data_IF_725963274007
#
_entry.id   IF_725963274007
#
_cell.length_a   1.000
_cell.length_b   1.000
_cell.length_c   1.000
_cell.angle_alpha   90.00
_cell.angle_beta   90.00
_cell.angle_gamma   90.00
#
_symmetry.space_group_name_H-M   'P 1'
#
loop_
_entity.id
_entity.type
_entity.pdbx_description
1 polymer ?
#
# COMPACT_ATOMS: atom_id res chain seq x y z
N UNK A 1 -49.32 -0.81 19.24
CA UNK A 1 -47.73 -0.08 19.27
C UNK A 1 -47.16 -1.00 19.72
N UNK A 2 -46.71 -1.87 19.30
CA UNK A 2 -45.10 -2.75 19.34
C UNK A 2 -43.72 -2.04 18.80
N UNK A 3 -42.93 -1.21 19.92
CA UNK A 3 -41.93 -1.06 19.68
C UNK A 3 -40.86 -2.30 19.50
N UNK A 4 -40.34 -2.37 18.20
CA UNK A 4 -38.89 -3.40 18.22
C UNK A 4 -37.51 -2.83 18.66
N UNK A 5 -37.25 -3.04 20.04
CA UNK A 5 -36.27 -3.14 20.24
C UNK A 5 -35.22 -3.80 19.18
N UNK A 6 -34.27 -2.61 18.34
CA UNK A 6 -32.92 -3.42 17.56
C UNK A 6 -31.97 -4.02 18.63
N UNK A 7 -31.54 -4.99 18.22
CA UNK A 7 -29.96 -5.49 19.59
C UNK A 7 -28.66 -4.88 18.87
N UNK A 8 -28.40 -4.26 19.96
CA UNK A 8 -27.34 -3.71 19.25
C UNK A 8 -26.18 -4.63 20.00
N UNK A 9 -25.52 -5.64 19.37
CA UNK A 9 -24.61 -6.65 20.00
C UNK A 9 -22.91 -5.80 20.34
N UNK A 10 -22.86 -5.45 21.64
CA UNK A 10 -21.33 -5.03 22.62
C UNK A 10 -20.54 -5.95 22.36
N UNK A 11 -19.29 -5.92 21.51
CA UNK A 11 -18.32 -6.51 21.97
C UNK A 11 -17.43 -5.94 22.90
N UNK A 12 -17.13 -5.89 23.83
CA UNK A 12 -15.87 -5.63 25.21
C UNK A 12 -14.69 -6.42 24.48
N UNK A 13 -14.04 -5.31 23.52
CA UNK A 13 -12.38 -5.71 24.02
C UNK A 13 -11.63 -4.48 25.31
N UNK A 14 -11.30 -5.11 26.16
CA UNK A 14 -10.62 -4.89 27.38
C UNK A 14 -9.41 -3.62 26.46
N UNK A 15 -10.05 -2.21 26.73
CA UNK A 15 -8.61 -1.32 26.70
C UNK A 15 -8.41 -0.44 24.90
N UNK A 16 -9.37 -0.64 24.18
CA UNK A 16 -9.54 0.53 23.12
C UNK A 16 -11.11 0.63 22.51
N UNK A 17 -11.03 1.87 22.59
CA UNK A 17 -12.37 2.58 21.53
C UNK A 17 -13.52 1.87 21.77
N UNK A 18 -14.99 1.83 21.93
CA UNK A 18 -16.12 2.22 21.26
C UNK A 18 -16.20 2.67 19.79
N UNK A 19 -16.18 2.10 18.96
CA UNK A 19 -16.72 2.43 17.67
C UNK A 19 -18.20 2.11 17.51
N UNK A 20 -19.32 3.16 17.66
CA UNK A 20 -20.65 2.64 17.31
C UNK A 20 -20.90 3.14 15.85
N UNK A 21 -20.96 1.77 14.96
CA UNK A 21 -21.48 1.91 13.40
C UNK A 21 -23.11 2.08 13.62
N UNK A 22 -23.30 2.87 12.51
CA UNK A 22 -25.15 2.58 12.28
C UNK A 22 -25.05 1.68 11.48
N UNK A 23 -25.75 0.29 11.07
CA UNK A 23 -25.45 -0.87 10.37
C UNK A 23 -27.18 -0.46 9.32
N UNK A 24 -27.60 1.09 9.10
CA UNK A 24 -29.06 0.99 8.84
C UNK A 24 -29.08 2.29 7.00
N UNK A 25 -28.12 1.93 6.29
CA UNK A 25 -28.16 2.90 4.77
C UNK A 25 -27.50 2.26 3.58
N UNK A 26 -26.99 0.61 3.55
CA UNK A 26 -26.65 0.72 2.34
C UNK A 26 -27.52 -0.71 1.63
N UNK A 27 -28.21 -1.27 1.31
CA UNK A 27 -29.21 -1.99 0.48
C UNK A 27 -28.02 -2.70 -0.12
N UNK A 28 -27.06 -3.84 0.47
CA UNK A 28 -25.77 -4.81 -0.21
C UNK A 28 -27.29 -6.06 0.17
N UNK A 29 -27.08 -6.67 -0.53
CA UNK A 29 -27.28 -8.29 -0.21
C UNK A 29 -26.07 -9.04 0.60
N UNK A 30 -27.13 -9.46 2.05
CA UNK A 30 -26.88 -10.40 2.87
C UNK A 30 -25.46 -11.47 2.24
N UNK A 31 -24.24 -11.17 2.18
CA UNK A 31 -23.06 -12.11 2.29
C UNK A 31 -22.57 -11.82 3.30
N UNK A 32 -23.04 -12.48 4.96
CA UNK A 32 -22.04 -11.64 5.94
C UNK A 32 -20.88 -12.20 6.24
N UNK A 33 -20.87 -13.23 5.54
CA UNK A 33 -18.97 -14.02 5.21
C UNK A 33 -18.23 -13.54 4.70
N UNK A 34 -18.21 -12.76 3.38
CA UNK A 34 -17.11 -11.93 2.77
C UNK A 34 -16.58 -10.90 4.57
N UNK A 35 -17.41 -9.89 4.45
CA UNK A 35 -17.46 -8.91 5.35
C UNK A 35 -16.64 -9.46 6.77
N UNK A 36 -17.11 -9.89 7.45
CA UNK A 36 -16.61 -10.54 8.21
C UNK A 36 -14.98 -11.21 8.09
N UNK A 37 -14.68 -11.91 7.12
CA UNK A 37 -13.46 -12.81 6.70
C UNK A 37 -12.31 -11.16 6.75
N UNK A 38 -12.63 -10.03 5.99
CA UNK A 38 -11.96 -8.76 5.41
C UNK A 38 -11.37 -8.17 6.97
N UNK A 39 -12.12 -7.97 8.09
CA UNK A 39 -12.71 -7.12 8.70
C UNK A 39 -11.46 -7.88 10.16
N UNK A 40 -11.68 -9.45 10.04
CA UNK A 40 -10.23 -9.88 11.16
C UNK A 40 -9.34 -9.72 9.97
N UNK A 41 -9.15 -9.95 8.85
CA UNK A 41 -7.52 -9.75 8.31
C UNK A 41 -7.03 -8.47 8.63
N UNK A 42 -8.00 -7.43 8.35
CA UNK A 42 -7.52 -6.20 9.02
C UNK A 42 -7.00 -5.61 9.83
N UNK A 43 -7.78 -6.69 10.90
CA UNK A 43 -7.32 -6.34 12.17
C UNK A 43 -6.03 -6.97 12.55
N UNK A 44 -5.91 -8.22 12.00
CA UNK A 44 -4.66 -9.03 11.95
C UNK A 44 -3.38 -8.57 11.55
N UNK A 45 -3.64 -7.61 10.33
CA UNK A 45 -2.23 -6.80 9.71
C UNK A 45 -2.22 -5.48 10.56
N UNK A 46 -3.17 -5.10 10.94
CA UNK A 46 -3.02 -3.90 12.10
C UNK A 46 -2.22 -4.24 13.55
N UNK A 47 -2.18 -5.13 13.53
CA UNK A 47 -2.16 -6.00 15.30
C UNK A 47 -0.57 -6.16 14.87
N UNK A 48 -0.31 -7.11 13.59
CA UNK A 48 1.13 -7.68 13.18
C UNK A 48 1.94 -6.19 13.07
N UNK A 49 1.40 -5.02 12.37
CA UNK A 49 2.33 -3.98 12.36
C UNK A 49 2.29 -3.24 13.42
N UNK A 50 1.70 -2.91 13.96
CA UNK A 50 1.77 -2.21 15.46
C UNK A 50 2.89 -3.26 16.39
N UNK A 51 2.86 -3.90 16.38
CA UNK A 51 3.85 -4.90 17.11
C UNK A 51 5.19 -4.98 16.56
N UNK A 52 5.23 -4.52 15.54
CA UNK A 52 6.38 -4.69 14.15
C UNK A 52 7.32 -3.02 14.71
N UNK A 53 6.03 -2.11 14.11
CA UNK A 53 6.79 -0.88 14.69
C UNK A 53 6.93 -0.46 16.19
N UNK A 54 6.34 -0.61 16.97
CA UNK A 54 6.23 -0.03 18.54
C UNK A 54 7.41 -0.97 19.61
N UNK A 55 7.85 -2.49 19.10
CA UNK A 55 8.88 -3.12 19.80
C UNK A 55 10.23 -3.74 19.03
N UNK A 56 10.32 -1.93 18.83
CA UNK A 56 12.01 -2.66 18.27
C UNK A 56 12.74 -1.66 19.30
N UNK A 57 14.05 -2.10 19.22
CA UNK A 57 15.16 -1.70 20.11
C UNK A 57 15.62 -0.47 19.96
N UNK A 58 15.10 0.62 21.09
CA UNK A 58 15.25 2.07 20.39
C UNK A 58 16.16 2.56 21.42
N UNK A 59 17.26 2.11 21.61
CA UNK A 59 18.77 2.06 22.93
C UNK A 59 19.28 3.39 22.66
N UNK A 60 18.81 4.45 22.11
CA UNK A 60 19.41 5.97 21.87
C UNK A 60 18.75 6.97 22.80
N UNK A 61 19.14 7.48 23.71
CA UNK A 61 19.39 8.43 24.75
C UNK A 61 19.96 9.78 23.82
N UNK A 62 20.63 9.95 22.95
CA UNK A 62 21.35 11.24 23.07
C UNK A 62 21.29 12.01 21.71
N UNK A 63 20.50 11.49 20.92
CA UNK A 63 19.49 12.16 19.50
C UNK A 63 18.82 12.91 19.41
N UNK A 64 17.86 12.88 20.39
CA UNK A 64 16.19 12.56 19.98
C UNK A 64 15.78 14.32 20.01
N UNK A 65 16.11 15.26 20.04
CA UNK A 65 15.93 16.48 19.70
C UNK A 65 16.29 17.21 18.50
N UNK A 66 17.44 16.39 17.60
CA UNK A 66 17.93 16.90 16.64
C UNK A 66 17.69 16.10 15.57
N UNK A 67 17.57 15.38 15.60
CA UNK A 67 16.87 14.05 14.63
C UNK A 67 15.68 14.36 14.63
N UNK A 68 14.47 14.29 15.76
CA UNK A 68 13.41 15.46 15.47
C UNK A 68 13.05 16.62 14.69
N UNK A 69 13.82 17.72 14.96
CA UNK A 69 13.99 18.67 14.31
C UNK A 69 14.35 18.65 12.93
N UNK A 70 15.67 17.64 12.42
CA UNK A 70 15.65 17.72 10.94
C UNK A 70 14.66 17.02 10.23
N UNK A 71 13.82 15.73 10.83
CA UNK A 71 12.53 15.09 10.44
C UNK A 71 11.60 16.24 10.15
N UNK A 72 11.16 17.57 10.81
CA UNK A 72 10.37 18.05 11.26
C UNK A 72 10.64 19.25 10.00
N UNK A 73 11.55 19.62 9.80
CA UNK A 73 12.17 20.48 8.91
C UNK A 73 11.50 20.12 7.17
N UNK A 74 11.87 18.49 7.38
CA UNK A 74 11.77 17.58 5.56
C UNK A 74 10.02 17.35 5.34
N UNK A 75 9.43 17.22 6.74
CA UNK A 75 7.59 17.04 6.63
C UNK A 75 7.63 18.64 6.12
N UNK A 76 7.52 19.74 6.67
CA UNK A 76 7.10 21.10 6.56
C UNK A 76 7.70 21.72 4.89
N UNK A 77 8.34 21.32 4.39
CA UNK A 77 8.96 21.47 3.48
C UNK A 77 8.09 21.13 2.25
N UNK A 78 7.78 19.61 2.66
CA UNK A 78 6.69 18.79 1.72
C UNK A 78 5.19 19.62 1.60
N UNK A 79 4.38 20.08 3.01
CA UNK A 79 3.85 20.93 3.25
C UNK A 79 3.72 22.19 2.40
N UNK A 80 5.28 23.01 2.52
CA UNK A 80 5.11 24.32 1.47
C UNK A 80 5.03 24.14 0.16
N UNK A 81 5.43 23.24 0.02
CA UNK A 81 5.75 22.96 -1.75
C UNK A 81 4.75 22.52 -2.55
N UNK A 82 4.52 21.02 -1.96
CA UNK A 82 3.32 20.39 -2.52
C UNK A 82 1.89 20.82 -2.02
N UNK A 83 2.13 21.12 -0.82
CA UNK A 83 0.56 21.06 -0.63
C UNK A 83 -0.09 20.16 0.27
N UNK A 84 0.65 19.36 0.56
CA UNK A 84 0.56 17.80 1.32
C UNK A 84 0.30 18.09 2.65
N UNK A 85 -0.76 16.86 3.09
CA UNK A 85 -1.37 16.95 4.47
C UNK A 85 0.37 15.85 4.42
N UNK A 86 0.62 16.16 5.51
CA UNK A 86 2.10 15.19 5.95
C UNK A 86 1.60 14.68 7.67
N UNK A 87 2.15 14.07 7.87
CA UNK A 87 2.20 12.78 9.53
C UNK A 87 4.03 12.34 9.88
N UNK A 88 3.89 13.15 10.48
CA UNK A 88 5.68 12.88 10.95
C UNK A 88 5.39 11.96 12.61
N UNK A 89 5.40 10.63 12.31
CA UNK A 89 5.21 9.11 13.28
C UNK A 89 6.89 8.98 14.41
N UNK A 90 6.62 9.22 15.54
CA UNK A 90 8.14 8.71 15.78
C UNK A 90 7.72 7.79 16.79
N UNK A 91 7.78 6.42 16.08
CA UNK A 91 7.62 5.33 16.47
C UNK A 91 8.00 4.65 18.35
N UNK A 92 9.19 5.51 18.74
CA UNK A 92 9.55 5.30 19.94
C UNK A 92 8.65 5.92 21.04
N UNK A 93 8.30 6.85 20.86
CA UNK A 93 6.99 7.73 21.99
C UNK A 93 5.50 7.25 21.09
N UNK A 94 5.79 6.30 20.29
CA UNK A 94 4.53 6.56 19.61
C UNK A 94 3.58 7.73 19.71
N UNK A 95 3.87 8.73 19.16
CA UNK A 95 3.48 9.51 18.89
C UNK A 95 3.38 10.56 17.25
N UNK A 96 2.62 11.37 16.60
CA UNK A 96 2.38 12.19 15.84
C UNK A 96 2.77 13.12 15.95
N UNK A 97 3.24 13.63 14.63
CA UNK A 97 2.41 15.74 14.40
C UNK A 97 1.89 15.40 12.98
N UNK A 98 0.94 16.01 13.07
CA UNK A 98 -0.02 16.22 11.71
C UNK A 98 0.39 17.60 10.94
N UNK A 99 0.92 17.66 10.09
CA UNK A 99 1.24 19.04 8.93
C UNK A 99 0.31 19.18 7.79
N UNK A 100 -0.90 20.38 8.43
CA UNK A 100 -2.07 20.25 7.79
C UNK A 100 -1.86 20.95 6.40
N UNK A 101 -1.26 20.72 5.02
CA UNK A 101 -1.44 21.98 4.01
C UNK A 101 -2.77 21.78 3.44
N UNK A 102 -3.19 22.01 1.87
CA UNK A 102 -4.44 22.71 1.65
C UNK A 102 -5.27 21.37 1.06
N UNK A 103 -4.11 20.09 1.19
CA UNK A 103 -4.72 18.80 0.52
C UNK A 103 -5.57 18.62 2.18
N UNK A 104 -5.13 18.91 2.96
CA UNK A 104 -5.96 18.42 4.57
C UNK A 104 -7.62 19.03 4.35
N UNK A 105 -7.28 20.09 3.94
CA UNK A 105 -8.76 21.48 4.27
C UNK A 105 -9.41 20.53 3.20
N UNK A 106 -9.02 20.60 2.11
CA UNK A 106 -9.63 19.71 0.72
C UNK A 106 -10.23 18.37 1.34
N UNK A 107 -9.52 17.64 1.79
CA UNK A 107 -10.22 16.14 2.68
C UNK A 107 -11.10 16.67 3.58
N UNK A 108 -11.53 17.79 4.24
CA UNK A 108 -12.06 18.27 5.44
C UNK A 108 -11.69 17.72 6.60
N UNK A 109 -9.82 17.69 6.73
CA UNK A 109 -9.88 17.67 7.64
C UNK A 109 -9.03 18.39 8.95
N UNK A 110 -9.15 19.28 7.97
CA UNK A 110 -8.78 20.83 8.80
C UNK A 110 -9.35 22.41 8.19
N UNK A 111 -10.05 22.90 8.79
CA UNK A 111 -10.29 24.23 8.99
C UNK A 111 -8.93 25.25 7.74
N UNK A 112 -8.22 25.30 8.21
CA UNK A 112 -7.34 26.17 7.73
C UNK A 112 -5.18 25.25 8.15
N UNK A 113 -4.10 25.79 7.54
CA UNK A 113 -2.89 25.02 7.31
C UNK A 113 -3.01 25.14 8.67
N UNK A 114 -2.43 23.71 9.24
CA UNK A 114 -2.22 23.98 10.81
C UNK A 114 -1.15 23.22 11.13
N UNK A 115 -0.52 22.76 12.66
CA UNK A 115 -0.11 21.92 13.34
C UNK A 115 -0.88 20.94 14.27
N UNK A 116 -1.13 19.34 14.38
CA UNK A 116 -1.87 19.24 15.49
C UNK A 116 -0.80 18.05 16.09
N UNK A 117 -1.11 17.61 17.18
CA UNK A 117 0.03 16.33 17.89
C UNK A 117 -0.98 15.63 18.21
N UNK A 118 -0.77 14.28 17.71
CA UNK A 118 -1.62 13.19 18.57
C UNK A 118 -1.03 12.06 19.45
N UNK A 119 -1.50 11.65 20.31
CA UNK A 119 -0.51 10.66 21.43
C UNK A 119 -0.90 8.91 20.40
N UNK A 120 -0.38 8.88 19.17
CA UNK A 120 -0.55 7.49 18.72
C UNK A 120 0.05 8.00 17.23
N UNK A 121 0.61 6.85 16.94
CA UNK A 121 1.36 6.19 15.06
C UNK A 121 0.28 6.32 14.49
N UNK A 122 -1.35 5.97 15.12
CA UNK A 122 -2.76 5.73 14.36
C UNK A 122 -3.18 7.10 14.01
N UNK A 123 -3.71 7.77 12.58
CA UNK A 123 -4.33 9.04 12.33
C UNK A 123 -5.53 8.65 12.21
N UNK A 124 -6.32 8.01 13.33
CA UNK A 124 -7.88 7.72 12.98
C UNK A 124 -9.09 8.48 12.15
N UNK A 125 -8.44 10.08 12.45
CA UNK A 125 -9.48 10.77 11.70
C UNK A 125 -9.20 10.59 10.19
N UNK A 126 -7.71 10.67 9.71
CA UNK A 126 -7.17 10.49 8.49
C UNK A 126 -8.00 9.34 7.70
N UNK A 127 -7.51 7.87 8.59
CA UNK A 127 -7.99 6.89 7.88
C UNK A 127 -9.56 6.60 7.60
N UNK A 128 -10.29 6.92 8.01
CA UNK A 128 -11.90 7.21 7.84
C UNK A 128 -12.20 8.04 6.85
N UNK A 129 -11.00 8.36 6.47
CA UNK A 129 -11.80 9.64 4.63
C UNK A 129 -10.89 8.42 3.64
N UNK A 130 -10.24 7.25 3.87
CA UNK A 130 -9.53 6.41 3.44
C UNK A 130 -10.79 5.37 2.62
N UNK A 131 -11.02 4.92 1.69
CA UNK A 131 -11.79 3.79 1.23
C UNK A 131 -11.08 2.75 1.97
N UNK A 132 -12.25 1.54 2.61
CA UNK A 132 -11.86 0.69 3.42
C UNK A 132 -11.04 -0.13 3.05
N UNK A 133 -11.16 -0.57 1.03
CA UNK A 133 -10.32 -1.17 0.15
C UNK A 133 -8.92 -0.84 0.13
N UNK A 134 -8.83 0.34 0.07
CA UNK A 134 -7.45 1.03 -0.04
C UNK A 134 -6.83 1.15 1.55
N UNK A 135 -7.21 1.31 2.53
CA UNK A 135 -7.04 1.13 3.71
C UNK A 135 -6.28 -0.58 3.58
N UNK A 136 -6.46 -1.35 3.66
CA UNK A 136 -6.36 -2.54 4.39
C UNK A 136 -4.99 -2.68 3.21
N UNK A 137 -5.10 -2.40 1.84
CA UNK A 137 -3.64 -2.31 0.90
C UNK A 137 -3.10 -1.29 1.42
N UNK A 138 -3.16 -0.37 1.99
CA UNK A 138 -1.90 0.62 2.67
C UNK A 138 -1.79 -0.09 3.95
N UNK A 139 -2.44 -0.48 4.76
CA UNK A 139 -1.75 -0.95 6.04
C UNK A 139 -0.63 -2.67 5.11
N UNK A 140 -0.95 -3.08 4.15
CA UNK A 140 -0.70 -4.31 4.09
C UNK A 140 0.85 -4.08 3.23
N UNK A 141 1.18 -2.63 2.60
CA UNK A 141 2.06 -2.18 1.74
C UNK A 141 3.23 -1.40 2.93
N UNK A 142 2.66 -1.01 4.00
CA UNK A 142 3.56 -0.43 4.93
C UNK A 142 4.17 -1.49 5.93
N UNK A 143 3.44 -2.57 5.82
CA UNK A 143 4.18 -3.60 6.79
C UNK A 143 4.70 -4.83 5.43
N UNK A 144 5.06 -4.24 4.47
CA UNK A 144 5.84 -5.22 3.41
C UNK A 144 7.07 -4.39 2.77
N UNK A 145 6.88 -3.20 3.21
CA UNK A 145 7.67 -1.90 2.94
C UNK A 145 8.87 -2.23 4.65
N UNK A 146 8.47 -2.16 5.18
CA UNK A 146 8.76 -2.10 7.01
C UNK A 146 9.77 -3.72 6.99
N UNK A 147 9.25 -4.74 6.35
CA UNK A 147 10.32 -6.02 6.16
C UNK A 147 11.51 -6.03 4.82
N UNK A 148 10.60 -5.30 3.92
CA UNK A 148 12.08 -4.59 3.25
C UNK A 148 13.33 -4.17 3.27
N UNK A 149 12.76 -2.81 4.28
CA UNK A 149 13.98 -2.08 4.85
C UNK A 149 14.82 -2.63 5.86
N UNK A 150 14.46 -3.87 6.55
CA UNK A 150 14.91 -4.62 7.46
C UNK A 150 16.18 -5.43 7.16
N UNK A 151 16.26 -5.64 5.34
CA UNK A 151 17.25 -6.37 4.85
C UNK A 151 17.90 -5.41 4.37
N UNK A 152 17.54 -4.54 4.16
CA UNK A 152 18.51 -3.53 3.17
C UNK A 152 19.57 -2.68 4.13
N UNK A 153 20.86 -2.30 3.90
CA UNK A 153 21.50 -1.76 5.08
C UNK A 153 20.95 -0.13 5.06
N UNK A 154 21.61 0.37 6.69
CA UNK A 154 20.70 1.43 7.53
C UNK A 154 20.73 2.58 6.43
N UNK A 155 22.65 2.78 5.65
CA UNK A 155 22.85 3.65 5.16
C UNK A 155 21.92 4.13 4.10
N UNK A 156 21.52 2.75 3.25
CA UNK A 156 20.64 2.72 2.11
C UNK A 156 19.16 2.95 2.14
N UNK A 157 18.22 3.14 3.54
CA UNK A 157 16.86 2.82 3.35
C UNK A 157 16.88 4.09 3.23
N UNK A 158 17.16 5.41 3.59
CA UNK A 158 16.63 6.75 2.92
C UNK A 158 16.44 7.27 1.38
N UNK A 159 16.66 6.09 0.32
CA UNK A 159 16.58 5.87 -0.82
C UNK A 159 15.74 5.21 -1.29
N UNK A 160 14.56 4.77 -0.23
CA UNK A 160 13.70 4.06 -0.57
C UNK A 160 12.36 4.65 -0.13
N UNK A 161 11.35 4.52 -0.76
CA UNK A 161 10.16 4.80 -0.06
C UNK A 161 8.85 4.28 -0.71
N UNK A 162 7.79 3.69 0.02
CA UNK A 162 6.51 3.27 -0.82
C UNK A 162 5.73 4.59 -1.07
N UNK A 163 4.93 4.13 -2.46
CA UNK A 163 4.09 5.25 -2.64
C UNK A 163 2.74 4.28 -3.55
N UNK A 164 1.23 4.80 -3.23
CA UNK A 164 0.28 4.52 -4.19
C UNK A 164 -0.36 5.31 -4.10
N UNK A 165 -1.61 5.07 -4.61
CA UNK A 165 -2.76 5.89 -4.82
C UNK A 165 -3.59 4.99 -4.14
N UNK A 166 -4.75 6.19 -3.57
CA UNK A 166 -5.36 5.48 -2.53
C UNK A 166 -7.00 6.71 -3.28
N UNK A 167 -7.84 5.95 -2.66
CA UNK A 167 -9.18 6.84 -2.64
C UNK A 167 -9.72 7.42 -1.08
N UNK A 168 -9.57 9.04 -1.44
CA UNK A 168 -10.19 9.23 -0.07
C UNK A 168 -10.86 10.04 -0.36
N UNK A 169 -12.35 10.33 1.15
CA UNK A 169 -13.48 11.27 0.80
C UNK A 169 -12.89 13.06 0.96
N UNK A 170 -13.34 13.42 0.50
CA UNK A 170 -13.13 14.57 0.59
C UNK A 170 -14.16 15.29 1.16
N UNK A 171 -14.22 17.35 1.76
CA UNK A 171 -15.05 17.71 2.57
C UNK A 171 -16.90 17.46 1.97
N UNK A 172 -16.82 17.12 0.72
CA UNK A 172 -18.03 16.84 -0.06
C UNK A 172 -18.67 15.50 0.56
N UNK A 173 -17.68 15.06 1.19
CA UNK A 173 -18.18 13.12 1.39
C UNK A 173 -17.86 12.40 -0.29
N UNK A 174 -17.16 12.89 -1.19
CA UNK A 174 -16.84 12.43 -2.60
C UNK A 174 -15.82 11.56 -2.74
N UNK A 175 -15.12 10.56 -2.99
CA UNK A 175 -14.17 9.96 -3.12
C UNK A 175 -13.37 10.42 -3.81
N UNK A 176 -12.18 11.42 -3.89
CA UNK A 176 -11.03 11.77 -4.94
C UNK A 176 -9.96 10.58 -4.64
N UNK A 177 -9.44 10.58 -5.73
CA UNK A 177 -7.44 10.17 -5.75
C UNK A 177 -6.84 11.47 -5.00
N UNK A 178 -5.86 10.26 -4.18
CA UNK A 178 -4.89 11.06 -3.81
C UNK A 178 -3.50 10.21 -3.38
N UNK A 179 -2.43 10.46 -3.84
CA UNK A 179 -1.06 9.87 -4.00
C UNK A 179 -0.42 9.95 -2.04
N UNK A 180 -0.60 8.47 -1.82
CA UNK A 180 0.22 8.56 -0.44
C UNK A 180 1.77 7.66 -0.96
N UNK A 181 2.49 8.56 -0.28
CA UNK A 181 4.11 8.39 0.24
C UNK A 181 4.04 7.99 1.63
N UNK A 182 4.91 7.08 1.86
CA UNK A 182 5.69 6.75 3.13
C UNK A 182 6.83 6.49 2.81
N UNK A 183 8.08 7.27 3.87
CA UNK A 183 9.14 7.10 4.15
C UNK A 183 9.52 6.84 5.42
N UNK A 184 10.74 6.15 5.85
CA UNK A 184 12.03 6.04 7.17
C UNK A 184 12.53 6.78 6.84
N UNK A 185 12.50 8.28 7.50
CA UNK A 185 13.38 9.49 7.65
C UNK A 185 14.45 9.32 8.42
N UNK A 186 14.55 9.03 9.05
CA UNK A 186 15.30 8.77 10.58
C UNK A 186 15.45 7.02 11.12
N UNK A 187 16.33 6.60 11.85
CA UNK A 187 17.10 5.44 12.19
C UNK A 187 18.07 5.43 13.16
N UNK A 188 17.30 4.87 14.05
CA UNK A 188 18.50 4.75 15.64
C UNK A 188 19.83 3.94 14.86
N UNK A 189 21.21 4.09 15.63
CA UNK A 189 22.50 3.41 15.32
C UNK A 189 22.25 1.92 14.67
N UNK A 190 21.45 1.58 16.20
CA UNK A 190 21.55 0.24 16.01
C UNK A 190 20.72 -0.53 14.80
N UNK A 191 20.11 0.35 14.03
CA UNK A 191 19.52 0.06 13.10
C UNK A 191 17.90 0.21 13.36
N UNK A 192 17.39 0.67 14.17
CA UNK A 192 15.50 0.81 14.43
C UNK A 192 15.26 2.01 13.28
N UNK A 193 14.00 1.28 13.11
CA UNK A 193 13.33 2.58 12.11
C UNK A 193 12.90 3.63 13.44
N UNK A 194 12.62 4.29 12.98
CA UNK A 194 11.86 5.63 14.67
C UNK A 194 11.27 6.46 13.61
N UNK A 195 11.61 7.18 12.71
CA UNK A 195 11.25 8.24 12.12
C UNK A 195 10.49 7.59 10.70
N UNK A 196 8.97 8.03 10.59
CA UNK A 196 8.10 7.60 9.80
C UNK A 196 7.62 8.64 9.16
N UNK A 197 7.40 9.22 7.94
CA UNK A 197 7.02 10.20 6.81
C UNK A 197 5.96 9.68 6.23
N UNK A 198 4.73 10.10 6.64
CA UNK A 198 3.75 9.76 5.70
C UNK A 198 2.83 11.20 5.02
N UNK A 199 2.71 11.40 3.63
CA UNK A 199 2.32 12.31 2.91
C UNK A 199 1.38 11.82 2.17
N UNK A 200 0.14 12.52 2.00
CA UNK A 200 -1.27 12.53 1.25
C UNK A 200 -0.74 14.22 0.12
N UNK A 201 -1.14 13.92 -1.02
CA UNK A 201 -1.37 14.95 -1.75
C UNK A 201 -2.07 14.48 -3.40
N UNK A 202 -2.84 15.49 -3.62
CA UNK A 202 -3.33 15.70 -4.83
C UNK A 202 -2.99 15.33 -5.68
N UNK A 203 -3.75 14.21 -6.57
CA UNK A 203 -2.76 14.13 -8.02
C UNK A 203 -3.68 15.09 -9.04
N UNK A 204 -3.00 15.53 -9.97
CA UNK A 204 -3.09 16.48 -11.01
C UNK A 204 -3.62 15.09 -12.01
N UNK A 205 -3.45 14.37 -12.32
CA UNK A 205 -3.56 13.33 -13.56
C UNK A 205 -3.52 11.99 -13.20
N UNK A 206 -4.47 11.16 -13.87
CA UNK A 206 -4.17 10.31 -14.00
C UNK A 206 -2.71 8.92 -14.07
N UNK A 207 -2.11 9.10 -13.08
CA UNK A 207 -0.79 8.46 -13.42
C UNK A 207 -1.24 6.64 -13.36
N UNK A 208 0.13 6.01 -14.24
CA UNK A 208 -0.06 4.50 -14.16
C UNK A 208 -0.27 4.24 -12.28
N UNK A 209 -1.02 3.13 -12.08
CA UNK A 209 -0.98 2.45 -10.74
C UNK A 209 0.10 2.47 -9.17
N UNK A 210 1.58 2.16 -10.16
CA UNK A 210 2.52 2.43 -9.63
C UNK A 210 3.91 2.96 -10.55
N UNK A 211 4.73 3.93 -9.76
CA UNK A 211 5.64 4.29 -10.39
C UNK A 211 6.58 4.43 -9.05
N UNK A 212 7.93 3.59 -9.96
CA UNK A 212 9.68 3.26 -9.44
C UNK A 212 10.03 4.72 -10.10
N UNK A 213 10.33 5.47 -8.31
CA UNK A 213 11.11 7.01 -8.64
C UNK A 213 12.16 6.46 -7.96
N UNK A 214 13.55 6.69 -8.72
CA UNK A 214 14.95 6.98 -8.28
C UNK A 214 14.75 8.95 -7.60
N UNK A 215 14.66 9.06 -6.19
CA UNK A 215 14.30 9.90 -5.59
C UNK A 215 15.69 10.84 -5.55
N UNK A 216 16.98 10.12 -6.03
CA UNK A 216 18.29 11.24 -6.35
C UNK A 216 18.86 11.34 -7.80
N UNK A 217 17.60 11.12 -8.99
CA UNK A 217 18.37 11.29 -10.30
C UNK A 217 16.73 12.05 -10.61
N UNK A 218 15.76 11.67 -10.04
CA UNK A 218 14.41 12.40 -10.03
C UNK A 218 13.41 11.15 -11.55
N UNK A 219 14.16 10.25 -11.93
CA UNK A 219 14.14 9.44 -12.72
C UNK A 219 12.67 8.18 -12.32
N UNK A 220 11.95 8.85 -13.49
CA UNK A 220 10.29 7.76 -13.38
C UNK A 220 10.82 6.77 -14.30
N UNK A 221 10.97 5.11 -13.40
CA UNK A 221 10.76 4.06 -14.05
C UNK A 221 9.83 3.35 -13.86
N UNK A 222 8.65 3.83 -15.48
CA UNK A 222 7.71 3.42 -15.38
C UNK A 222 8.14 1.73 -15.29
N UNK A 223 7.12 0.97 -14.61
CA UNK A 223 7.07 -0.68 -14.62
C UNK A 223 7.24 -1.15 -15.80
N UNK A 224 6.50 -0.81 -17.09
CA UNK A 224 6.35 -0.70 -18.24
C UNK A 224 7.72 -0.34 -19.07
N UNK A 225 8.59 0.20 -18.47
CA UNK A 225 9.65 0.42 -18.89
C UNK A 225 11.24 -0.29 -19.00
N UNK A 226 11.16 -1.16 -17.59
CA UNK A 226 11.67 -1.62 -17.47
C UNK A 226 10.39 -3.18 -17.94
N UNK A 227 10.34 -3.10 -19.47
CA UNK A 227 9.76 -3.99 -20.08
C UNK A 227 10.34 -5.46 -19.74
N UNK A 228 9.79 -6.25 -18.91
CA UNK A 228 10.47 -7.81 -18.61
C UNK A 228 10.38 -8.73 -20.06
N UNK A 229 10.88 -7.72 -20.95
CA UNK A 229 10.80 -7.77 -22.78
C UNK A 229 12.17 -9.23 -22.63
N UNK A 230 12.53 -9.49 -21.40
CA UNK A 230 13.72 -10.95 -21.21
C UNK A 230 13.03 -11.96 -20.06
N UNK A 231 11.85 -11.58 -19.86
CA UNK A 231 11.68 -12.66 -19.21
C UNK A 231 11.23 -13.79 -19.73
N UNK A 232 10.04 -13.79 -20.95
CA UNK A 232 9.94 -14.75 -21.46
C UNK A 232 10.42 -14.03 -22.90
N UNK A 233 11.14 -15.56 -23.75
CA UNK A 233 11.15 -15.38 -25.33
C UNK A 233 10.04 -14.86 -26.38
N UNK A 234 10.38 -14.63 -26.97
CA UNK A 234 8.84 -14.16 -28.16
C UNK A 234 7.96 -15.66 -28.43
N UNK A 235 8.65 -17.05 -28.69
CA UNK A 235 8.58 -17.89 -28.64
C UNK A 235 7.76 -18.44 -27.64
N UNK A 236 8.51 -18.34 -26.70
CA UNK A 236 7.40 -18.91 -25.15
C UNK A 236 5.95 -17.41 -24.80
N UNK A 237 6.03 -16.47 -25.62
CA UNK A 237 5.22 -15.49 -25.27
C UNK A 237 4.08 -15.98 -26.71
N UNK A 238 4.32 -16.62 -27.66
CA UNK A 238 3.52 -17.21 -28.67
C UNK A 238 2.89 -18.45 -28.33
N UNK A 239 3.57 -19.13 -27.41
CA UNK A 239 2.99 -20.29 -26.75
C UNK A 239 1.77 -20.00 -25.65
N UNK A 240 2.17 -19.13 -25.26
CA UNK A 240 1.40 -18.71 -23.54
C UNK A 240 -0.41 -18.06 -24.50
N UNK A 241 0.19 -17.24 -25.23
CA UNK A 241 -0.95 -16.83 -26.16
C UNK A 241 -2.11 -17.61 -26.79
N UNK A 242 -1.51 -18.77 -27.10
CA UNK A 242 -2.19 -19.73 -27.53
C UNK A 242 -2.54 -20.64 -26.45
N UNK A 243 -2.01 -20.68 -25.24
CA UNK A 243 -2.83 -21.38 -24.11
C UNK A 243 -3.75 -20.71 -23.61
N UNK A 244 -3.80 -19.21 -23.61
CA UNK A 244 -4.50 -17.75 -22.92
C UNK A 244 -6.21 -18.24 -24.20
N UNK A 245 -6.07 -18.50 -25.20
CA UNK A 245 -6.83 -18.76 -26.22
C UNK A 245 -7.54 -19.64 -25.98
N UNK A 246 -6.75 -20.81 -25.19
CA UNK A 246 -7.21 -22.51 -25.14
C UNK A 246 -7.35 -23.40 -25.77
N UNK A 247 -6.32 -22.91 -26.45
CA UNK A 247 -4.96 -24.29 -27.38
C UNK A 247 -4.64 -25.58 -26.46
N UNK A 248 -4.84 -26.95 -26.67
CA UNK A 248 -4.10 -27.43 -26.78
C UNK A 248 -2.74 -27.93 -26.97
N UNK A 249 -1.87 -28.68 -26.36
CA UNK A 249 -0.09 -28.84 -27.06
C UNK A 249 -0.09 -29.61 -28.14
N UNK A 250 -1.47 -30.03 -28.87
CA UNK A 250 -1.53 -30.51 -29.74
C UNK A 250 -1.77 -29.54 -31.06
N UNK A 251 -2.76 -29.03 -30.73
CA UNK A 251 -3.04 -27.55 -31.74
C UNK A 251 -2.13 -26.63 -31.69
N UNK A 252 -1.73 -26.49 -30.68
CA UNK A 252 -0.23 -25.06 -30.88
C UNK A 252 0.77 -25.47 -31.42
N UNK A 253 1.11 -27.58 -31.34
CA UNK A 253 2.24 -27.72 -32.39
C UNK A 253 2.13 -27.65 -33.98
N UNK A 254 0.99 -28.02 -34.05
CA UNK A 254 0.70 -27.79 -35.71
C UNK A 254 0.61 -26.00 -35.81
N UNK A 255 -0.17 -25.11 -35.31
CA UNK A 255 -0.17 -23.84 -35.72
C UNK A 255 1.41 -23.44 -35.47
N UNK A 256 2.34 -23.75 -35.08
CA UNK A 256 3.46 -23.48 -34.64
C UNK A 256 4.42 -23.89 -35.61
N UNK A 257 4.26 -24.71 -36.25
CA UNK A 257 5.29 -26.60 -36.85
C UNK A 257 6.05 -26.21 -36.25
N UNK A 258 5.85 -27.05 -34.76
CA UNK A 258 7.04 -27.70 -34.01
C UNK A 258 6.52 -28.67 -33.26
N UNK A 259 7.36 -29.46 -32.82
CA UNK A 259 7.21 -31.01 -31.73
C UNK A 259 6.37 -30.61 -30.67
N UNK A 260 5.06 -31.52 -30.69
CA UNK A 260 4.32 -31.26 -28.91
C UNK A 260 5.36 -31.30 -27.95
N UNK A 261 6.12 -32.05 -28.34
CA UNK A 261 7.60 -31.81 -26.88
C UNK A 261 8.22 -30.65 -26.80
N UNK A 262 8.40 -30.08 -27.99
CA UNK A 262 8.85 -28.53 -27.78
C UNK A 262 8.07 -27.72 -27.16
N UNK A 263 6.75 -27.57 -27.13
CA UNK A 263 5.29 -26.96 -26.83
C UNK A 263 5.21 -27.22 -25.24
N UNK A 264 5.57 -28.81 -24.87
CA UNK A 264 5.85 -28.79 -23.66
C UNK A 264 7.09 -28.55 -23.28
N UNK A 265 8.39 -28.72 -23.07
CA UNK A 265 9.41 -27.91 -22.60
C UNK A 265 9.05 -26.06 -22.44
N UNK A 266 8.52 -25.45 -23.72
CA UNK A 266 8.27 -23.96 -23.59
C UNK A 266 7.29 -23.59 -22.48
N UNK A 267 6.25 -24.78 -22.47
CA UNK A 267 5.49 -24.75 -21.29
C UNK A 267 6.29 -24.64 -19.67
N UNK A 268 6.93 -25.82 -19.44
CA UNK A 268 7.71 -26.16 -18.60
C UNK A 268 8.74 -24.57 -18.26
N UNK A 269 9.56 -23.94 -19.19
CA UNK A 269 10.11 -23.03 -18.92
C UNK A 269 9.36 -21.56 -18.36
N UNK A 270 8.06 -21.64 -19.04
CA UNK A 270 7.22 -20.52 -18.77
C UNK A 270 6.88 -20.98 -17.49
N UNK A 271 6.27 -21.71 -17.13
CA UNK A 271 5.81 -21.76 -15.31
C UNK A 271 6.96 -21.62 -14.74
N UNK A 272 8.67 -21.64 -14.74
CA UNK A 272 9.10 -21.73 -14.21
C UNK A 272 10.07 -20.12 -14.06
N UNK A 273 9.38 -19.99 -15.00
CA UNK A 273 10.08 -18.21 -15.54
C UNK A 273 8.84 -17.51 -14.71
N UNK A 274 7.42 -17.82 -14.47
CA UNK A 274 6.62 -17.07 -14.03
C UNK A 274 6.52 -17.20 -12.43
N UNK A 275 6.86 -18.06 -12.34
CA UNK A 275 7.40 -19.20 -10.41
C UNK A 275 5.50 -19.43 -10.26
N UNK A 276 4.87 -20.26 -11.76
CA UNK A 276 3.06 -20.64 -11.90
C UNK A 276 2.90 -21.85 -11.61
N UNK A 277 2.65 -22.56 -10.63
CA UNK A 277 2.27 -23.66 -10.88
C UNK A 277 1.24 -24.51 -12.00
N UNK A 278 0.29 -23.68 -12.74
CA UNK A 278 -0.22 -24.29 -13.29
C UNK A 278 -0.17 -23.16 -14.55
N UNK A 279 -0.75 -23.57 -16.21
CA UNK A 279 -0.55 -22.42 -16.69
C UNK A 279 -1.70 -21.75 -16.75
N UNK A 280 -2.71 -21.58 -16.27
CA UNK A 280 -3.74 -20.83 -16.12
C UNK A 280 -3.44 -19.80 -14.91
N UNK A 281 -2.75 -19.96 -14.29
CA UNK A 281 -1.75 -19.03 -13.34
C UNK A 281 -0.98 -18.15 -14.22
N UNK A 282 -0.26 -18.71 -15.24
CA UNK A 282 1.05 -18.09 -15.88
C UNK A 282 0.61 -17.38 -16.73
N UNK A 283 -1.12 -17.45 -17.27
CA UNK A 283 -1.57 -16.44 -17.98
C UNK A 283 -2.04 -15.76 -17.56
N UNK A 284 -2.27 -15.62 -16.41
CA UNK A 284 -3.03 -14.57 -15.58
C UNK A 284 -2.09 -13.31 -15.19
N UNK A 285 -0.82 -14.20 -14.50
CA UNK A 285 0.44 -13.33 -14.57
C UNK A 285 1.06 -12.83 -15.49
N UNK A 286 1.02 -13.30 -16.58
CA UNK A 286 1.20 -12.58 -17.60
C UNK A 286 0.53 -11.15 -18.69
N UNK A 287 -0.96 -11.31 -18.16
CA UNK A 287 -1.95 -10.71 -18.53
C UNK A 287 -1.45 -9.86 -17.59
N UNK A 288 -1.41 -9.66 -16.19
CA UNK A 288 -1.38 -8.54 -15.35
C UNK A 288 0.41 -7.83 -15.46
N UNK A 289 0.90 -8.75 -16.14
CA UNK A 289 2.41 -8.20 -16.53
C UNK A 289 2.55 -7.52 -17.91
N UNK A 290 1.61 -7.81 -18.72
CA UNK A 290 0.97 -6.74 -19.35
C UNK A 290 2.41 -7.82 -20.64
N UNK A 291 2.67 -9.00 -20.36
CA UNK A 291 3.76 -9.69 -21.37
C UNK A 291 2.98 -10.45 -22.63
N UNK A 292 1.70 -10.87 -22.24
CA UNK A 292 0.57 -10.82 -23.36
C UNK A 292 -0.78 -10.41 -23.48
N UNK A 293 -0.86 -10.14 -24.27
CA UNK A 293 -2.55 -9.45 -24.57
C UNK A 293 -4.08 -10.41 -24.67
#
# INVERSE_FOLDING_TARGET
AKAKQAKSIFLICSDFLMIKLPLQRYGIPTTGAILISNHSQTMNIVSTLNEKLLRQNFDDEHSEALLWEECRQTALAYVRTENALAVLSDLQSNTSRIYNGRTAVRLGLAEHTTEETIASIWEEKIFDRIHPDDLLEKHTQELRFFGFLQEIPIAERVNYYVSGQIRMRDATDIYVPIRHRMFYIGSTPNGSLRMALCLYDSVCTVQPDYTFVNSATGEIISPETRRSDNLLSDREKEVLQLISAGKMSKEIAILLSISIHTVNRHRQNILSKLKADTSIEACRIAEYMHLIS
#
